data_IF_715737015244
#
_entry.id   IF_715737015244
#
_cell.length_a   1.000
_cell.length_b   1.000
_cell.length_c   1.000
_cell.angle_alpha   90.00
_cell.angle_beta   90.00
_cell.angle_gamma   90.00
#
_symmetry.space_group_name_H-M   'P 1'
#
loop_
_entity.id
_entity.type
_entity.pdbx_description
1 polymer ?
#
# COMPACT_ATOMS: atom_id res chain seq x y z
N UNK A 1 4.88 -11.39 -6.33
CA UNK A 1 6.32 -11.10 -5.65
C UNK A 1 6.16 -10.57 -4.16
N UNK A 2 6.55 -11.09 -3.57
CA UNK A 2 6.25 -11.26 -1.83
C UNK A 2 7.34 -9.80 -1.54
N UNK A 3 6.57 -8.61 -1.51
CA UNK A 3 7.47 -7.46 -1.46
C UNK A 3 7.56 -7.04 0.16
N UNK A 4 6.77 -7.31 0.60
CA UNK A 4 6.63 -7.28 2.15
C UNK A 4 7.46 -7.92 2.87
N UNK A 5 8.11 -9.45 2.24
CA UNK A 5 9.02 -9.98 3.00
C UNK A 5 10.05 -9.32 2.85
N UNK A 6 10.38 -9.22 1.63
CA UNK A 6 11.67 -8.79 0.83
C UNK A 6 12.07 -7.39 2.12
N UNK A 7 11.17 -6.48 2.77
CA UNK A 7 11.48 -5.35 3.35
C UNK A 7 11.45 -6.07 5.04
N UNK A 8 10.62 -6.67 5.33
CA UNK A 8 10.93 -7.04 6.88
C UNK A 8 12.21 -7.56 7.06
N UNK A 9 12.96 -8.66 5.64
CA UNK A 9 13.86 -8.93 6.34
C UNK A 9 15.27 -8.05 6.06
N UNK A 10 15.03 -6.97 5.62
CA UNK A 10 16.00 -5.63 5.25
C UNK A 10 15.83 -4.88 6.95
N UNK A 11 14.48 -4.79 7.15
CA UNK A 11 14.31 -3.89 9.12
C UNK A 11 15.25 -5.04 9.92
N UNK A 12 14.62 -6.83 9.57
CA UNK A 12 16.10 -7.29 10.37
C UNK A 12 17.07 -7.17 10.17
N UNK A 13 17.67 -7.50 9.17
CA UNK A 13 18.93 -6.85 8.75
C UNK A 13 19.88 -5.68 9.60
N UNK A 14 19.15 -4.68 9.99
CA UNK A 14 19.43 -3.04 10.43
C UNK A 14 19.47 -3.50 11.64
N UNK A 15 18.47 -4.27 12.47
CA UNK A 15 18.31 -4.33 13.53
C UNK A 15 19.01 -5.24 14.05
N UNK A 16 19.62 -6.14 13.67
CA UNK A 16 20.65 -7.18 13.57
C UNK A 16 19.94 -8.68 14.62
N UNK A 17 19.05 -8.79 14.15
CA UNK A 17 17.59 -9.82 15.05
C UNK A 17 18.38 -11.16 13.76
N UNK A 18 18.87 -12.13 14.80
CA UNK A 18 18.53 -13.69 14.35
C UNK A 18 17.15 -14.11 14.15
N UNK A 19 17.51 -15.28 13.65
CA UNK A 19 16.29 -15.83 13.20
C UNK A 19 16.17 -16.92 14.84
N UNK A 20 16.98 -16.80 15.64
CA UNK A 20 16.29 -17.43 17.19
C UNK A 20 15.98 -16.44 18.02
N UNK A 21 15.43 -15.14 17.25
CA UNK A 21 15.32 -14.56 18.72
C UNK A 21 13.29 -14.27 18.45
N UNK A 22 13.09 -15.13 17.26
CA UNK A 22 11.91 -15.18 17.12
C UNK A 22 10.92 -14.27 17.35
N UNK A 23 11.75 -13.30 17.16
CA UNK A 23 10.91 -11.86 17.20
C UNK A 23 9.63 -12.15 16.47
N UNK A 24 7.88 -11.43 16.93
CA UNK A 24 7.33 -11.26 15.70
C UNK A 24 7.19 -9.87 14.90
N UNK A 25 7.10 -9.52 13.62
CA UNK A 25 7.42 -8.74 13.09
C UNK A 25 6.22 -7.25 13.48
N UNK A 26 5.44 -8.00 14.31
CA UNK A 26 4.28 -6.54 14.69
C UNK A 26 5.82 -6.09 15.73
N UNK A 27 6.49 -6.83 16.61
CA UNK A 27 7.57 -5.75 17.80
C UNK A 27 8.23 -5.67 17.21
N UNK A 28 8.84 -6.37 16.00
CA UNK A 28 10.02 -5.18 15.29
C UNK A 28 9.25 -3.59 14.75
N UNK A 29 8.32 -3.40 14.31
CA UNK A 29 7.85 -2.30 13.81
C UNK A 29 7.28 -1.63 14.76
N UNK A 30 7.02 -2.25 16.26
CA UNK A 30 6.51 -1.17 17.20
C UNK A 30 8.30 -0.83 17.64
N UNK A 31 9.36 -1.60 18.01
CA UNK A 31 10.35 -0.56 17.79
C UNK A 31 11.31 0.12 17.43
N UNK A 32 10.82 0.07 16.22
CA UNK A 32 11.04 1.04 15.12
C UNK A 32 10.34 2.23 14.79
N UNK A 33 9.47 2.26 15.43
CA UNK A 33 7.64 3.28 15.55
C UNK A 33 7.56 3.13 14.12
N UNK A 34 7.69 2.11 13.04
CA UNK A 34 7.27 2.02 12.03
C UNK A 34 5.95 2.21 11.86
N UNK A 35 5.15 2.20 10.74
CA UNK A 35 3.84 1.66 10.39
C UNK A 35 4.31 0.42 9.44
N UNK A 36 3.02 -0.41 9.46
CA UNK A 36 2.71 -1.85 8.76
C UNK A 36 3.22 -1.13 6.98
N UNK A 37 3.98 -2.16 6.25
CA UNK A 37 4.42 -1.41 4.88
C UNK A 37 2.98 -0.88 4.01
N UNK A 38 1.57 -2.13 3.87
CA UNK A 38 1.11 -1.75 3.72
C UNK A 38 -0.05 -0.77 3.87
N UNK A 39 0.32 -0.10 4.87
CA UNK A 39 -0.41 0.92 5.20
C UNK A 39 0.29 2.16 4.63
N UNK A 40 1.75 2.64 4.75
CA UNK A 40 2.68 3.22 3.85
C UNK A 40 2.49 3.15 2.70
N UNK A 41 2.39 2.05 2.09
CA UNK A 41 2.21 2.01 0.43
C UNK A 41 0.82 2.59 -0.08
N UNK A 42 -0.53 2.67 0.76
CA UNK A 42 -1.57 2.98 0.95
C UNK A 42 -1.51 4.74 1.07
N UNK A 43 -0.73 4.79 2.00
CA UNK A 43 -0.99 6.47 2.04
C UNK A 43 -0.04 7.23 0.74
N UNK A 44 1.00 6.62 0.47
CA UNK A 44 1.76 6.75 -0.28
C UNK A 44 0.53 6.93 -1.94
N UNK A 45 0.28 5.90 -2.16
CA UNK A 45 -0.46 6.23 -3.09
C UNK A 45 -1.87 6.93 -3.13
N UNK A 46 -2.62 7.34 -2.14
CA UNK A 46 -3.69 7.83 -1.87
C UNK A 46 -2.89 9.83 -1.99
N UNK A 47 -1.92 10.17 -1.55
CA UNK A 47 -1.63 11.38 -1.21
C UNK A 47 -1.21 11.79 -3.04
N UNK A 48 -0.20 10.39 -3.97
CA UNK A 48 0.09 10.86 -5.29
C UNK A 48 -1.18 11.28 -5.80
N UNK A 49 -1.60 10.09 -5.64
CA UNK A 49 -3.14 10.13 -6.45
C UNK A 49 -4.44 11.44 -6.42
N UNK A 50 -4.14 12.52 -4.89
CA UNK A 50 -4.65 13.17 -4.88
C UNK A 50 -3.91 14.17 -4.88
N UNK A 51 -2.52 14.34 -5.15
CA UNK A 51 -1.34 15.23 -5.92
C UNK A 51 -1.92 15.44 -7.19
N UNK A 52 -2.38 13.92 -7.87
CA UNK A 52 -2.80 14.28 -9.12
C UNK A 52 -3.76 14.39 -10.09
N UNK A 53 -4.97 14.31 -8.70
CA UNK A 53 -6.44 15.14 -8.67
C UNK A 53 -6.90 16.76 -8.84
N UNK A 54 -5.59 17.07 -8.07
CA UNK A 54 -5.49 18.64 -8.05
C UNK A 54 -5.07 19.07 -8.61
N UNK A 55 -4.31 18.36 -9.93
CA UNK A 55 -3.24 19.13 -11.11
C UNK A 55 -4.47 19.06 -12.02
N UNK A 56 -3.96 20.13 -13.46
CA UNK A 56 -5.18 20.39 -14.25
C UNK A 56 -5.80 19.17 -14.76
N UNK A 57 -6.77 19.23 -15.83
CA UNK A 57 -7.43 18.23 -16.64
C UNK A 57 -6.74 18.07 -18.18
N UNK A 58 -5.77 19.17 -18.21
CA UNK A 58 -4.80 19.58 -19.91
C UNK A 58 -3.89 18.42 -19.60
N UNK A 59 -3.45 18.02 -17.94
CA UNK A 59 -2.16 17.15 -18.39
C UNK A 59 -1.63 15.89 -18.17
N UNK A 60 -0.79 15.75 -19.52
CA UNK A 60 -1.15 14.09 -19.16
C UNK A 60 -1.12 12.96 -18.20
N UNK A 61 -0.67 13.30 -16.87
CA UNK A 61 -0.67 12.45 -15.92
C UNK A 61 -2.23 11.94 -15.20
N UNK A 62 -3.07 12.94 -15.37
CA UNK A 62 -4.12 13.59 -14.73
C UNK A 62 -5.37 12.20 -15.99
N UNK A 63 -4.52 12.64 -17.09
CA UNK A 63 -5.91 12.18 -18.26
C UNK A 63 -5.36 10.51 -18.43
N UNK A 64 -3.79 10.16 -17.64
CA UNK A 64 -3.58 8.78 -17.62
C UNK A 64 -4.02 7.95 -16.84
N UNK A 65 -4.28 8.90 -15.84
CA UNK A 65 -5.28 8.01 -14.33
C UNK A 65 -6.43 7.44 -14.54
N UNK A 66 -7.05 8.48 -15.46
CA UNK A 66 -8.63 7.72 -15.80
C UNK A 66 -8.54 7.59 -17.18
N UNK A 67 -7.41 6.95 -17.97
CA UNK A 67 -7.82 6.52 -18.85
C UNK A 67 -8.02 4.94 -19.58
N UNK A 68 -8.69 4.80 -20.63
CA UNK A 68 -9.23 3.69 -20.46
C UNK A 68 -9.07 3.51 -22.22
N UNK A 69 -8.50 2.53 -22.17
CA UNK A 69 -8.26 1.57 -24.09
C UNK A 69 -9.59 1.86 -24.32
N UNK A 70 -9.73 2.15 -25.58
CA UNK A 70 -10.83 2.06 -26.18
C UNK A 70 -10.42 1.12 -27.07
N UNK A 71 -9.25 0.62 -27.31
CA UNK A 71 -9.29 -0.32 -28.33
C UNK A 71 -8.09 -1.87 -27.73
N UNK A 72 -8.38 -2.58 -27.79
CA UNK A 72 -7.71 -3.72 -27.20
C UNK A 72 -8.48 -4.98 -26.56
N UNK A 73 -7.43 -5.86 -26.67
CA UNK A 73 -7.97 -7.19 -25.48
C UNK A 73 -7.03 -7.58 -24.69
N UNK A 74 -7.80 -7.36 -23.20
CA UNK A 74 -7.03 -7.64 -22.05
C UNK A 74 -6.55 -8.88 -21.76
N UNK A 75 -5.77 -9.75 -21.19
CA UNK A 75 -4.95 -10.94 -21.16
C UNK A 75 -6.33 -11.97 -20.20
N UNK A 76 -6.30 -13.09 -20.64
CA UNK A 76 -6.87 -14.09 -19.65
C UNK A 76 -6.58 -13.92 -18.33
N UNK A 77 -7.28 -14.25 -17.75
CA UNK A 77 -7.10 -14.39 -15.94
C UNK A 77 -7.69 -13.12 -15.54
N UNK A 78 -6.85 -12.72 -13.77
CA UNK A 78 -7.80 -11.78 -13.47
C UNK A 78 -7.13 -10.45 -14.08
N UNK A 79 -7.98 -9.67 -14.42
CA UNK A 79 -7.12 -8.23 -14.81
C UNK A 79 -6.13 -7.46 -13.79
N UNK A 80 -5.54 -6.68 -14.50
CA UNK A 80 -4.52 -5.71 -13.54
C UNK A 80 -5.70 -4.41 -13.23
N UNK A 81 -5.63 -3.86 -12.27
CA UNK A 81 -6.32 -2.93 -11.71
C UNK A 81 -5.89 -1.68 -11.99
N UNK A 82 -6.62 -1.11 -12.72
CA UNK A 82 -5.81 0.49 -13.22
C UNK A 82 -6.22 1.38 -11.93
N UNK A 83 -5.24 2.49 -12.40
CA UNK A 83 -4.57 3.39 -11.04
C UNK A 83 -5.90 3.87 -10.33
N UNK A 84 -7.32 4.39 -11.01
CA UNK A 84 -8.00 5.17 -10.77
C UNK A 84 -8.89 3.53 -9.71
N UNK A 85 -8.81 2.29 -9.78
CA UNK A 85 -9.84 1.01 -9.32
C UNK A 85 -8.56 1.06 -8.18
N UNK A 86 -7.12 0.98 -8.15
CA UNK A 86 -6.63 0.69 -7.04
C UNK A 86 -6.82 1.98 -6.01
N UNK A 87 -6.55 3.11 -6.43
CA UNK A 87 -7.04 4.22 -5.53
C UNK A 87 -8.40 4.04 -4.80
N UNK A 88 -9.40 3.87 -5.42
CA UNK A 88 -10.40 3.23 -5.13
C UNK A 88 -10.64 2.00 -3.95
N UNK A 89 -9.73 1.17 -4.19
CA UNK A 89 -9.56 0.07 -3.13
C UNK A 89 -9.39 0.63 -2.21
N UNK A 90 -7.99 1.27 -2.37
CA UNK A 90 -7.05 1.79 -1.14
C UNK A 90 -7.97 3.17 -0.32
N UNK A 91 -8.63 3.67 -0.56
CA UNK A 91 -9.54 4.74 0.06
C UNK A 91 -10.20 3.81 1.14
N UNK A 92 -11.24 2.52 -0.29
CA UNK A 92 -12.22 1.81 0.89
C UNK A 92 -11.25 1.41 2.02
N UNK A 93 -10.29 0.69 1.89
CA UNK A 93 -9.31 0.11 2.62
C UNK A 93 -9.04 1.02 3.80
N UNK A 94 -8.79 2.61 3.88
CA UNK A 94 -8.66 3.45 4.84
C UNK A 94 -9.93 3.27 5.37
N UNK A 95 -11.21 3.95 5.09
CA UNK A 95 -12.43 4.00 5.03
C UNK A 95 -12.87 3.11 6.12
N UNK A 96 -12.80 1.97 5.12
CA UNK A 96 -13.54 0.10 5.90
C UNK A 96 -12.69 -0.20 7.14
N UNK A 97 -11.40 0.55 8.01
CA UNK A 97 -10.88 0.17 9.43
C UNK A 97 -11.65 1.10 10.00
N UNK A 98 -13.22 0.68 10.80
CA UNK A 98 -13.18 -0.10 11.44
C UNK A 98 -11.95 -0.11 12.27
N UNK A 99 -11.70 0.56 13.32
CA UNK A 99 -10.99 0.73 14.36
C UNK A 99 -10.74 -0.83 15.04
N UNK A 100 -11.89 -1.46 15.21
CA UNK A 100 -11.81 -2.50 16.29
C UNK A 100 -10.89 -3.53 16.39
N UNK A 101 -9.98 -3.78 15.91
CA UNK A 101 -8.63 -5.01 15.65
C UNK A 101 -7.32 -4.45 16.55
N UNK A 102 -7.08 -3.08 15.49
CA UNK A 102 -5.80 -2.51 16.35
C UNK A 102 -6.07 -1.89 17.82
N UNK A 103 -7.48 -1.02 17.77
CA UNK A 103 -7.58 -1.00 19.61
C UNK A 103 -7.18 -2.26 20.81
N UNK A 104 -7.96 -3.55 19.96
CA UNK A 104 -7.30 -4.32 21.28
C UNK A 104 -5.62 -4.64 21.49
N UNK A 105 -4.73 -3.75 20.99
CA UNK A 105 -3.72 -4.02 21.28
C UNK A 105 -2.97 -3.13 21.92
N UNK A 106 -4.05 -1.95 22.64
CA UNK A 106 -3.50 -1.24 23.53
C UNK A 106 -4.42 -1.46 24.81
N UNK A 107 -3.38 -1.95 26.15
CA UNK A 107 -4.12 -1.99 27.13
C UNK A 107 -4.50 -3.24 27.85
#
# INVERSE_FOLDING_TARGET
RNYLHILMRQLEQVMNIILFDKIRNKEILQCTCLAPMIETLVNRNLHWSGHIQRRDNIRLVRQLLYFQLCKGKRNYGRPSLRFKDIAKKNIKWKTTDNNKWKIQAKI
#
